data_IF_768896571478
#
_entry.id   IF_768896571478
#
_cell.length_a   1.000
_cell.length_b   1.000
_cell.length_c   1.000
_cell.angle_alpha   90.00
_cell.angle_beta   90.00
_cell.angle_gamma   90.00
#
_symmetry.space_group_name_H-M   'P 1'
#
loop_
_entity.id
_entity.type
_entity.pdbx_description
1 polymer ?
#
# COMPACT_ATOMS: atom_id res chain seq x y z
N UNK A 1 25.85 19.84 9.45
CA UNK A 1 23.99 19.42 8.82
C UNK A 1 22.93 19.51 9.81
N UNK A 2 22.82 20.78 10.63
CA UNK A 2 21.53 21.15 11.41
C UNK A 2 20.52 22.13 11.25
N UNK A 3 20.76 23.01 9.81
CA UNK A 3 20.00 24.29 9.68
C UNK A 3 18.69 23.45 8.78
N UNK A 4 19.07 22.74 7.66
CA UNK A 4 17.81 22.43 6.73
C UNK A 4 16.81 21.30 7.67
N UNK A 5 17.41 20.33 8.52
CA UNK A 5 16.64 19.52 9.63
C UNK A 5 15.81 20.55 10.23
N UNK A 6 16.11 21.51 10.72
CA UNK A 6 15.49 22.63 11.48
C UNK A 6 13.99 23.16 10.52
N UNK A 7 14.44 23.44 9.26
CA UNK A 7 13.72 24.17 8.14
C UNK A 7 12.34 23.04 8.00
N UNK A 8 12.34 21.78 7.49
CA UNK A 8 11.45 20.63 7.17
C UNK A 8 10.89 20.52 8.73
N UNK A 9 11.02 20.24 9.64
CA UNK A 9 10.28 19.76 10.80
C UNK A 9 9.51 21.50 10.85
N UNK A 10 10.17 22.43 10.69
CA UNK A 10 9.28 23.65 10.98
C UNK A 10 8.02 23.81 9.71
N UNK A 11 8.67 23.48 8.62
CA UNK A 11 7.28 23.40 7.69
C UNK A 11 6.31 22.43 7.50
N UNK A 12 6.81 21.25 7.99
CA UNK A 12 5.55 20.26 8.49
C UNK A 12 4.90 20.82 9.86
N UNK A 13 5.07 21.29 10.76
CA UNK A 13 4.65 21.65 12.21
C UNK A 13 3.62 22.66 11.57
N UNK A 14 4.07 23.50 10.81
CA UNK A 14 3.00 24.50 10.02
C UNK A 14 1.42 23.99 9.33
N UNK A 15 2.26 22.78 8.36
CA UNK A 15 1.24 21.99 7.72
C UNK A 15 -0.07 21.44 8.62
N UNK A 16 0.56 20.39 9.43
CA UNK A 16 0.03 19.87 10.80
C UNK A 16 -1.13 21.38 10.83
N UNK A 17 -0.83 22.52 11.85
CA UNK A 17 -1.19 23.48 11.99
C UNK A 17 -2.45 23.72 11.08
N UNK A 18 -1.88 24.00 10.30
CA UNK A 18 -2.94 24.67 9.44
C UNK A 18 -4.31 23.81 8.75
N UNK A 19 -3.77 22.55 8.70
CA UNK A 19 -4.70 21.16 8.26
C UNK A 19 -5.40 20.74 9.69
N UNK A 20 -4.77 21.24 10.78
CA UNK A 20 -5.49 21.19 12.41
C UNK A 20 -5.42 19.53 12.69
N UNK A 21 -3.93 18.96 11.87
CA UNK A 21 -3.96 17.71 12.13
C UNK A 21 -2.68 17.47 13.33
N UNK A 22 -2.89 16.81 14.47
CA UNK A 22 -1.91 16.50 15.45
C UNK A 22 -0.75 16.00 15.16
N UNK A 23 0.61 16.35 15.07
CA UNK A 23 1.73 15.83 14.21
C UNK A 23 2.11 14.50 14.86
N UNK A 24 1.56 14.03 16.49
CA UNK A 24 2.03 12.72 17.06
C UNK A 24 0.87 11.71 16.27
N UNK A 25 0.02 12.00 15.89
CA UNK A 25 -1.04 11.59 15.34
C UNK A 25 -0.91 10.93 14.14
N UNK A 26 -0.33 12.34 13.44
CA UNK A 26 0.16 11.82 11.77
C UNK A 26 1.47 11.00 12.10
N UNK A 27 2.07 11.10 12.47
CA UNK A 27 3.27 10.03 12.44
C UNK A 27 2.95 8.62 13.20
N UNK A 28 2.45 8.66 13.57
CA UNK A 28 1.70 6.66 14.58
C UNK A 28 1.07 6.93 13.12
N UNK A 29 0.10 7.15 12.40
CA UNK A 29 -0.93 6.62 11.53
C UNK A 29 -0.18 6.76 10.29
N UNK A 30 1.19 7.41 9.83
CA UNK A 30 1.98 7.33 8.60
C UNK A 30 3.08 5.78 9.01
N UNK A 31 3.43 5.71 10.36
CA UNK A 31 4.34 4.82 10.28
C UNK A 31 3.47 3.38 10.62
N UNK A 32 2.44 3.41 10.90
CA UNK A 32 1.22 2.05 11.00
C UNK A 32 1.14 1.72 9.45
N UNK A 33 0.86 2.71 8.82
CA UNK A 33 0.43 2.84 6.87
C UNK A 33 1.80 1.86 6.56
N UNK A 34 2.86 2.75 7.00
CA UNK A 34 4.43 1.85 6.41
C UNK A 34 4.42 0.69 6.89
N UNK A 35 4.14 0.29 8.39
CA UNK A 35 4.40 -1.29 8.38
C UNK A 35 3.22 -2.04 7.96
N UNK A 36 2.57 -1.64 7.78
CA UNK A 36 1.13 -2.54 6.86
C UNK A 36 1.88 -3.31 5.73
N UNK A 37 2.36 -1.77 4.91
CA UNK A 37 2.58 -2.17 3.32
C UNK A 37 4.02 -3.00 3.74
N UNK A 38 4.87 -2.53 4.41
CA UNK A 38 6.15 -3.79 4.80
C UNK A 38 5.58 -5.17 4.96
N UNK A 39 4.58 -5.39 5.59
CA UNK A 39 4.08 -6.71 5.78
C UNK A 39 3.69 -7.34 4.58
N UNK A 40 2.55 -6.43 4.26
CA UNK A 40 2.15 -6.90 2.76
C UNK A 40 2.88 -6.99 1.48
N UNK A 41 3.75 -6.36 1.51
CA UNK A 41 4.91 -7.12 0.44
C UNK A 41 5.63 -7.82 0.65
N UNK A 42 6.12 -8.31 2.04
CA UNK A 42 6.78 -9.72 2.59
C UNK A 42 5.93 -10.42 2.06
N UNK A 43 4.72 -10.49 2.78
CA UNK A 43 3.78 -11.56 2.32
C UNK A 43 3.42 -11.94 1.06
N UNK A 44 3.17 -11.14 0.24
CA UNK A 44 3.16 -11.28 -1.51
C UNK A 44 4.11 -11.33 -1.57
N UNK A 45 5.35 -11.45 -1.38
CA UNK A 45 6.65 -12.05 -2.19
C UNK A 45 6.34 -13.44 -2.05
N UNK A 46 6.43 -13.88 -0.82
CA UNK A 46 5.95 -15.03 -0.25
C UNK A 46 5.15 -15.59 -0.94
N UNK A 47 3.69 -15.19 -1.24
CA UNK A 47 2.47 -15.97 -1.86
C UNK A 47 2.80 -15.08 -4.07
N UNK A 48 3.63 -14.41 -4.26
CA UNK A 48 3.83 -14.51 -5.38
C UNK A 48 4.68 -15.55 -6.57
N UNK A 49 5.16 -16.32 -5.58
CA UNK A 49 5.50 -17.66 -5.80
C UNK A 49 4.78 -18.72 -6.28
N UNK A 50 3.56 -18.46 -5.15
CA UNK A 50 2.18 -19.25 -5.08
C UNK A 50 1.05 -18.84 -5.92
N UNK A 51 1.27 -17.85 -6.30
CA UNK A 51 0.02 -17.13 -6.82
C UNK A 51 0.02 -16.97 -8.12
N UNK A 52 1.71 -16.79 -8.85
CA UNK A 52 2.12 -16.92 -10.12
C UNK A 52 1.28 -17.73 -10.88
N UNK A 53 1.52 -18.91 -10.48
CA UNK A 53 0.92 -20.02 -11.08
C UNK A 53 -0.67 -20.73 -11.08
N UNK A 54 -1.18 -19.83 -9.85
CA UNK A 54 -2.80 -19.64 -9.55
C UNK A 54 -3.24 -18.89 -10.63
N UNK A 55 -2.79 -17.45 -10.97
CA UNK A 55 -3.00 -16.49 -11.42
C UNK A 55 -3.44 -16.48 -12.67
N UNK A 56 -2.64 -16.94 -13.77
CA UNK A 56 -2.02 -17.40 -14.82
C UNK A 56 -3.41 -18.54 -15.53
N UNK A 57 -3.76 -19.36 -14.15
CA UNK A 57 -4.60 -20.08 -14.39
C UNK A 57 -5.97 -19.34 -14.72
N UNK A 58 -6.71 -18.17 -13.75
CA UNK A 58 -7.79 -18.06 -13.29
C UNK A 58 -7.84 -16.46 -14.13
N UNK A 59 -6.70 -15.91 -14.27
CA UNK A 59 -6.81 -14.51 -14.90
C UNK A 59 -6.87 -14.49 -16.43
N UNK A 60 -7.29 -15.81 -17.41
CA UNK A 60 -6.93 -16.08 -18.76
C UNK A 60 -8.36 -15.84 -19.43
N UNK A 61 -8.37 -15.22 -20.00
CA UNK A 61 -9.57 -14.69 -21.09
C UNK A 61 -10.84 -14.62 -20.79
N UNK A 62 -11.20 -15.18 -19.95
CA UNK A 62 -12.65 -15.74 -18.60
C UNK A 62 -13.21 -15.03 -17.93
N UNK A 63 -12.23 -14.26 -17.05
CA UNK A 63 -12.56 -14.11 -16.00
C UNK A 63 -13.86 -13.63 -15.12
N UNK A 64 -14.48 -13.03 -16.79
CA UNK A 64 -16.08 -12.53 -16.58
C UNK A 64 -16.91 -13.48 -16.36
N UNK A 65 -17.16 -14.47 -17.26
CA UNK A 65 -17.79 -15.84 -17.30
C UNK A 65 -17.26 -16.68 -16.10
N UNK A 66 -16.41 -16.40 -15.72
CA UNK A 66 -16.10 -17.28 -13.82
C UNK A 66 -16.62 -16.80 -13.51
N UNK A 67 -16.54 -15.55 -13.33
CA UNK A 67 -17.54 -14.29 -12.05
C UNK A 67 -18.91 -14.80 -12.38
N UNK A 68 -19.73 -14.94 -13.53
CA UNK A 68 -21.28 -14.79 -13.49
C UNK A 68 -21.57 -16.48 -13.58
N UNK A 69 -20.49 -17.25 -13.63
CA UNK A 69 -20.55 -18.54 -12.94
C UNK A 69 -20.92 -18.58 -11.56
N UNK A 70 -19.87 -18.14 -10.64
CA UNK A 70 -20.20 -18.20 -9.36
C UNK A 70 -21.15 -17.14 -8.65
N UNK A 71 -21.36 -16.32 -9.31
CA UNK A 71 -22.63 -15.76 -8.95
C UNK A 71 -23.91 -16.99 -8.77
N UNK A 72 -24.25 -17.17 -10.13
CA UNK A 72 -25.40 -18.18 -10.72
C UNK A 72 -25.23 -19.31 -10.16
N UNK A 73 -24.13 -20.18 -9.67
CA UNK A 73 -24.36 -21.66 -10.05
C UNK A 73 -23.59 -21.89 -8.79
N UNK A 74 -22.79 -21.06 -8.05
CA UNK A 74 -22.20 -21.92 -6.50
C UNK A 74 -22.87 -21.80 -5.55
N UNK A 75 -22.63 -22.60 -4.78
CA UNK A 75 -22.98 -22.72 -3.00
C UNK A 75 -22.45 -21.01 -2.86
N UNK A 76 -23.37 -21.15 -1.65
CA UNK A 76 -23.25 -19.84 -0.74
C UNK A 76 -21.87 -20.16 -0.07
N UNK A 77 -21.18 -20.83 0.64
CA UNK A 77 -20.13 -21.06 1.39
C UNK A 77 -18.80 -20.67 -0.05
N UNK A 78 -18.83 -21.18 -1.21
CA UNK A 78 -17.92 -21.27 -2.08
C UNK A 78 -17.93 -20.01 -2.75
N UNK A 79 -18.96 -18.87 -2.94
CA UNK A 79 -18.85 -17.58 -3.02
C UNK A 79 -18.27 -16.99 -2.06
N UNK A 80 -18.96 -16.91 -0.74
CA UNK A 80 -18.54 -16.31 0.08
C UNK A 80 -17.03 -16.32 0.45
N UNK A 81 -16.05 -17.56 0.01
CA UNK A 81 -14.90 -17.60 0.59
C UNK A 81 -14.10 -17.00 -1.08
N UNK A 82 -14.32 -17.15 -2.46
CA UNK A 82 -14.19 -16.33 -3.14
C UNK A 82 -14.24 -14.91 -3.24
N UNK A 83 -15.34 -14.02 -3.16
CA UNK A 83 -15.76 -12.90 -2.70
C UNK A 83 -14.70 -12.17 -1.54
N UNK A 84 -14.02 -12.89 -0.60
CA UNK A 84 -12.94 -12.64 0.43
C UNK A 84 -11.87 -12.81 -0.06
N UNK A 85 -11.63 -13.83 -1.16
CA UNK A 85 -10.27 -13.87 -1.99
C UNK A 85 -9.75 -12.44 -2.91
N UNK A 86 -11.26 -12.55 -3.57
CA UNK A 86 -11.22 -11.31 -4.01
C UNK A 86 -10.80 -9.66 -3.60
N UNK A 87 -11.43 -9.91 -2.46
CA UNK A 87 -11.12 -8.51 -1.47
C UNK A 87 -10.38 -8.70 -1.02
N UNK A 88 -8.91 -9.63 -0.60
CA UNK A 88 -8.28 -9.87 0.15
C UNK A 88 -7.05 -8.99 -1.57
N UNK A 89 -7.28 -9.52 -2.55
CA UNK A 89 -6.34 -8.97 -3.45
C UNK A 89 -6.50 -7.40 -3.80
N UNK A 90 -7.65 -7.22 -3.59
CA UNK A 90 -7.76 -5.65 -3.89
C UNK A 90 -7.35 -4.80 -2.87
N UNK A 91 -7.87 -4.96 -1.17
CA UNK A 91 -7.22 -4.37 -0.16
C UNK A 91 -5.59 -4.68 -0.55
N UNK A 92 -4.89 -5.46 -1.07
CA UNK A 92 -3.06 -6.01 -0.72
C UNK A 92 -2.95 -4.61 -2.20
N UNK A 93 -3.53 -5.07 -2.94
CA UNK A 93 -2.99 -4.25 -4.40
C UNK A 93 -3.59 -2.49 -3.66
N UNK A 94 -4.33 -2.20 -3.20
CA UNK A 94 -4.76 -0.95 -2.86
C UNK A 94 -3.89 -0.51 -2.05
N UNK A 95 -3.01 -0.82 -0.96
CA UNK A 95 -1.97 -0.46 -0.17
C UNK A 95 -0.30 -0.33 -0.71
N UNK A 96 -0.41 -1.21 -1.84
CA UNK A 96 0.94 -1.30 -2.82
C UNK A 96 0.71 0.12 -3.33
N UNK A 97 -0.26 0.79 -4.17
CA UNK A 97 -0.70 1.85 -4.93
C UNK A 97 -0.32 2.71 -4.17
N UNK A 98 -1.03 2.79 -3.09
CA UNK A 98 -1.14 4.42 -2.16
C UNK A 98 0.48 3.98 -1.94
N UNK A 99 1.25 3.66 -1.33
CA UNK A 99 2.48 3.65 -0.85
C UNK A 99 3.37 4.18 -1.80
N UNK A 100 3.37 3.29 -3.20
CA UNK A 100 3.63 3.73 -4.30
C UNK A 100 3.79 4.84 -4.45
N UNK A 101 2.41 5.57 -4.56
CA UNK A 101 1.62 7.07 -5.40
C UNK A 101 2.25 7.87 -4.06
N UNK A 102 2.64 7.70 -2.96
CA UNK A 102 3.06 8.62 -2.09
C UNK A 102 4.62 8.65 -2.17
N UNK A 103 5.45 8.00 -2.39
CA UNK A 103 6.76 7.90 -2.72
C UNK A 103 7.07 8.65 -3.88
N UNK A 104 6.07 8.79 -4.80
CA UNK A 104 6.31 9.80 -6.06
C UNK A 104 6.52 11.43 -5.36
N UNK A 105 5.27 11.57 -4.59
CA UNK A 105 5.17 12.99 -4.21
C UNK A 105 6.41 13.11 -2.74
N UNK A 106 6.73 12.15 -2.26
CA UNK A 106 7.71 12.46 -1.52
C UNK A 106 9.04 12.88 -2.60
N UNK A 107 9.54 12.23 -3.36
CA UNK A 107 10.59 12.45 -4.05
C UNK A 107 10.58 13.96 -4.59
N UNK A 108 9.04 14.06 -4.92
CA UNK A 108 9.23 15.98 -5.81
C UNK A 108 9.13 16.45 -4.90
N UNK A 109 9.87 16.22 -3.51
CA UNK A 109 9.42 17.42 -2.17
C UNK A 109 10.62 18.30 -2.90
N UNK A 110 10.76 19.05 -2.70
CA UNK A 110 11.99 20.09 -3.15
C UNK A 110 13.28 20.40 -2.09
N UNK A 111 12.41 19.80 -0.73
CA UNK A 111 13.71 20.00 0.45
C UNK A 111 14.27 18.55 0.57
N UNK A 112 15.16 18.30 -0.33
CA UNK A 112 15.70 16.68 -0.31
C UNK A 112 14.58 15.37 -0.01
N UNK A 113 13.96 15.55 -1.06
CA UNK A 113 12.94 15.00 -1.64
C UNK A 113 13.33 13.11 -1.65
N UNK A 114 14.55 13.19 -2.30
CA UNK A 114 15.46 11.96 -2.47
C UNK A 114 15.59 11.21 -1.74
N UNK A 115 16.50 12.09 -0.29
CA UNK A 115 16.52 11.49 0.75
C UNK A 115 15.92 11.10 1.47
N UNK A 116 14.70 11.70 1.75
CA UNK A 116 13.71 11.14 2.67
C UNK A 116 12.92 9.75 1.85
N UNK A 117 12.81 9.44 0.55
CA UNK A 117 12.49 8.74 -0.05
C UNK A 117 13.36 7.20 0.20
N UNK A 118 15.06 7.55 0.15
CA UNK A 118 16.02 6.86 0.39
C UNK A 118 15.96 6.00 1.77
N UNK A 119 15.63 6.98 3.15
CA UNK A 119 15.40 6.30 4.12
C UNK A 119 13.96 5.85 4.56
N UNK A 120 13.10 6.23 3.24
CA UNK A 120 11.42 5.19 3.77
C UNK A 120 11.95 3.83 2.97
N UNK A 121 12.51 3.80 1.72
CA UNK A 121 13.29 3.11 1.08
C UNK A 121 13.92 1.99 2.09
N UNK A 122 15.03 2.20 2.52
CA UNK A 122 15.94 1.49 3.34
C UNK A 122 14.80 1.10 4.82
N UNK A 123 13.76 1.76 4.93
CA UNK A 123 13.45 0.87 6.55
C UNK A 123 11.87 0.18 6.38
N UNK A 124 11.42 0.34 4.93
CA UNK A 124 9.95 -0.33 4.54
C UNK A 124 10.21 -0.90 3.31
N UNK A 125 10.51 -0.49 2.25
CA UNK A 125 10.35 -1.04 0.99
C UNK A 125 11.31 -2.20 0.64
N UNK A 126 12.87 -1.86 1.06
CA UNK A 126 14.31 -2.79 1.12
C UNK A 126 13.96 -3.67 2.15
#
# INVERSE_FOLDING_TARGET
>A
MGRNNAHALNSIRMLCRMQKVDEKVLYERSKLILSIYRDVCWSTVGRADEVHDELICYCGSNLDSALVYLETFAPDEARERFEERIRSLFETKWIIELVENTMLRVRDYPNRGDLYCEILSKCYLT
#
